data_IF_999526564323
#
_entry.id   IF_999526564323
#
_cell.length_a   1.000
_cell.length_b   1.000
_cell.length_c   1.000
_cell.angle_alpha   90.00
_cell.angle_beta   90.00
_cell.angle_gamma   90.00
#
_symmetry.space_group_name_H-M   'P 1'
#
loop_
_entity.id
_entity.type
_entity.pdbx_description
1 polymer ?
#
# COMPACT_ATOMS: atom_id res chain seq x y z
N UNK A 1 31.47 -28.51 9.52
CA UNK A 1 30.53 -27.47 9.22
C UNK A 1 30.83 -26.07 10.26
N UNK A 2 31.39 -25.27 9.25
CA UNK A 2 31.46 -24.10 9.63
C UNK A 2 30.19 -22.83 10.05
N UNK A 3 29.63 -22.74 11.19
CA UNK A 3 28.80 -22.03 11.70
C UNK A 3 28.99 -20.70 11.85
N UNK A 4 30.12 -20.14 11.83
CA UNK A 4 30.43 -19.03 12.06
C UNK A 4 29.94 -17.39 10.69
N UNK A 5 29.22 -17.47 9.76
CA UNK A 5 28.37 -17.17 8.85
C UNK A 5 27.53 -16.69 9.23
N UNK A 6 26.36 -17.81 10.12
CA UNK A 6 25.26 -17.65 11.33
C UNK A 6 25.85 -16.18 12.28
N UNK A 7 26.43 -15.66 12.64
CA UNK A 7 26.98 -14.63 12.98
C UNK A 7 26.13 -13.44 13.07
N UNK A 8 26.26 -13.11 11.40
CA UNK A 8 25.45 -12.28 10.64
C UNK A 8 23.61 -12.24 10.84
N UNK A 9 23.17 -13.23 11.29
CA UNK A 9 21.54 -13.41 11.28
C UNK A 9 21.67 -12.70 12.74
N UNK A 10 22.74 -13.21 13.75
CA UNK A 10 22.75 -12.53 15.11
C UNK A 10 22.99 -10.80 14.69
N UNK A 11 23.54 -10.23 14.15
CA UNK A 11 23.94 -8.98 13.49
C UNK A 11 22.33 -8.42 13.29
N UNK A 12 21.46 -8.80 12.34
CA UNK A 12 20.23 -8.61 12.25
C UNK A 12 19.74 -8.39 12.86
N UNK A 13 19.04 -9.75 14.04
CA UNK A 13 18.40 -9.61 15.04
C UNK A 13 18.66 -8.09 15.74
N UNK A 14 19.97 -8.04 16.56
CA UNK A 14 20.48 -7.60 17.12
C UNK A 14 20.54 -5.73 16.63
N UNK A 15 20.01 -5.55 15.53
CA UNK A 15 20.20 -3.94 14.56
C UNK A 15 18.98 -3.47 14.93
N UNK A 16 17.77 -4.66 14.47
CA UNK A 16 16.51 -4.88 14.62
C UNK A 16 15.87 -4.37 15.96
N UNK A 17 16.38 -4.92 16.60
CA UNK A 17 16.07 -4.94 18.18
C UNK A 17 16.18 -3.57 19.01
N UNK A 18 17.34 -3.18 18.68
CA UNK A 18 18.01 -1.37 18.62
C UNK A 18 17.24 -1.02 17.65
N UNK A 19 16.49 -1.08 16.86
CA UNK A 19 15.76 -0.19 15.91
C UNK A 19 16.85 0.68 14.78
N UNK A 20 18.08 0.14 14.43
CA UNK A 20 18.69 1.33 13.98
C UNK A 20 18.56 1.23 12.32
N UNK A 21 18.94 1.62 11.26
CA UNK A 21 18.51 1.76 9.94
C UNK A 21 18.87 0.61 9.48
N UNK A 22 17.45 -0.12 8.77
CA UNK A 22 17.42 -1.52 7.82
C UNK A 22 18.72 -1.40 6.91
N UNK A 23 18.77 -0.44 6.31
CA UNK A 23 19.78 -0.55 5.31
C UNK A 23 21.78 -1.00 5.84
N UNK A 24 21.78 -0.50 6.88
CA UNK A 24 22.85 -0.55 7.23
C UNK A 24 22.80 -1.59 8.29
N UNK A 25 22.04 -1.95 8.59
CA UNK A 25 22.12 -3.59 9.18
C UNK A 25 21.96 -4.68 8.68
N UNK A 26 21.59 -4.07 7.41
CA UNK A 26 21.68 -5.56 6.25
C UNK A 26 22.71 -5.50 6.14
N UNK A 27 23.21 -4.69 5.16
CA UNK A 27 24.44 -3.93 5.05
C UNK A 27 25.47 -4.65 5.72
N UNK A 28 25.98 -4.48 7.20
CA UNK A 28 26.89 -4.98 7.78
C UNK A 28 26.60 -6.40 8.21
N UNK A 29 25.67 -6.62 8.70
CA UNK A 29 25.26 -8.25 8.31
C UNK A 29 25.73 -8.78 6.97
N UNK A 30 25.65 -8.54 5.81
CA UNK A 30 25.96 -8.89 4.55
C UNK A 30 27.23 -9.23 4.85
N UNK A 31 27.85 -8.11 5.17
CA UNK A 31 29.81 -8.32 4.94
C UNK A 31 30.32 -9.22 5.82
N UNK A 32 29.62 -8.76 7.32
CA UNK A 32 30.19 -9.98 8.61
C UNK A 32 30.06 -10.88 7.89
N UNK A 33 29.01 -11.77 7.83
CA UNK A 33 28.88 -13.33 7.39
C UNK A 33 29.68 -14.02 6.32
N UNK A 34 30.02 -12.61 5.00
CA UNK A 34 30.90 -13.01 4.17
C UNK A 34 32.19 -12.99 4.89
N UNK A 35 32.82 -12.21 6.05
CA UNK A 35 34.00 -12.34 6.51
C UNK A 35 34.15 -13.37 7.08
N UNK A 36 33.97 -13.70 8.02
CA UNK A 36 33.20 -15.03 8.57
C UNK A 36 32.91 -16.41 8.13
N UNK A 37 33.20 -16.16 6.57
CA UNK A 37 32.85 -17.01 5.89
C UNK A 37 34.15 -17.57 5.00
N UNK A 38 35.20 -16.82 5.53
CA UNK A 38 36.59 -16.55 5.02
C UNK A 38 36.67 -16.43 3.56
N UNK A 39 35.76 -15.41 3.14
CA UNK A 39 35.85 -14.93 1.88
C UNK A 39 36.69 -13.70 1.84
N UNK A 40 37.71 -13.47 0.85
CA UNK A 40 38.67 -12.45 0.65
C UNK A 40 37.72 -10.85 0.13
N UNK A 41 38.37 -9.89 0.44
CA UNK A 41 37.78 -8.51 0.03
C UNK A 41 37.39 -8.60 -1.20
N UNK A 42 38.18 -8.93 -2.48
CA UNK A 42 38.31 -8.96 -3.73
C UNK A 42 36.82 -10.08 -4.44
N UNK A 43 37.32 -11.28 -3.54
CA UNK A 43 35.88 -12.36 -4.03
C UNK A 43 34.72 -11.71 -3.59
N UNK A 44 34.26 -10.75 -2.38
CA UNK A 44 33.33 -10.32 -1.54
C UNK A 44 32.31 -9.59 -2.56
N UNK A 45 33.66 -8.46 -3.60
CA UNK A 45 33.26 -7.79 -4.45
C UNK A 45 32.88 -8.09 -6.02
N UNK A 46 33.20 -9.33 -6.02
CA UNK A 46 32.99 -10.34 -6.92
C UNK A 46 31.87 -10.72 -7.15
N UNK A 47 31.13 -11.80 -5.77
CA UNK A 47 30.29 -11.68 -5.44
C UNK A 47 29.01 -11.21 -5.63
N UNK A 48 29.09 -9.86 -5.02
CA UNK A 48 27.99 -8.61 -4.82
C UNK A 48 27.85 -8.26 -6.12
N UNK A 49 29.17 -8.22 -6.93
CA UNK A 49 29.08 -7.37 -8.51
C UNK A 49 28.22 -8.69 -9.70
N UNK A 50 28.54 -9.96 -9.29
CA UNK A 50 28.19 -11.06 -9.88
C UNK A 50 25.91 -10.94 -9.43
N UNK A 51 26.14 -11.16 -7.99
CA UNK A 51 24.76 -11.01 -7.76
C UNK A 51 23.96 -9.61 -7.93
N UNK A 52 24.06 -8.73 -8.09
CA UNK A 52 23.60 -7.60 -8.50
C UNK A 52 23.29 -7.31 -9.82
N UNK A 53 24.38 -8.09 -10.83
CA UNK A 53 24.36 -8.46 -12.19
C UNK A 53 22.64 -9.80 -12.43
N UNK A 54 23.34 -10.37 -11.73
CA UNK A 54 21.87 -11.52 -11.42
C UNK A 54 20.36 -10.88 -11.36
N UNK A 55 20.66 -10.21 -10.63
CA UNK A 55 19.63 -9.50 -10.04
C UNK A 55 19.06 -8.56 -10.64
N UNK A 56 19.70 -8.08 -11.53
CA UNK A 56 19.54 -6.87 -12.75
C UNK A 56 18.02 -6.56 -12.55
N UNK A 57 17.54 -7.12 -12.62
CA UNK A 57 15.61 -6.75 -12.86
C UNK A 57 15.08 -6.62 -11.72
N UNK A 58 15.10 -7.12 -10.94
CA UNK A 58 14.90 -5.74 -9.56
C UNK A 58 15.11 -4.65 -9.81
N UNK A 59 15.97 -4.05 -10.78
CA UNK A 59 16.13 -2.13 -10.96
C UNK A 59 15.22 -1.83 -11.65
N UNK A 60 14.08 -2.91 -12.13
CA UNK A 60 13.04 -2.06 -12.83
C UNK A 60 12.12 -1.17 -12.34
N UNK A 61 12.39 -1.16 -10.63
CA UNK A 61 11.64 -0.25 -9.78
C UNK A 61 12.24 1.01 -9.41
N UNK A 62 13.59 1.19 -9.98
CA UNK A 62 14.25 2.04 -10.31
C UNK A 62 13.59 3.06 -11.68
N UNK A 63 13.28 2.60 -12.43
CA UNK A 63 12.58 3.32 -13.67
C UNK A 63 10.84 3.60 -13.59
N UNK A 64 10.85 3.21 -12.85
CA UNK A 64 9.32 3.33 -12.14
C UNK A 64 8.91 4.89 -11.25
N UNK A 65 10.16 5.34 -10.80
CA UNK A 65 10.61 6.98 -9.99
C UNK A 65 10.42 7.62 -11.54
N UNK A 66 11.29 7.82 -12.24
CA UNK A 66 11.13 8.88 -12.96
C UNK A 66 9.62 9.15 -13.84
N UNK A 67 9.16 8.03 -14.18
CA UNK A 67 7.79 7.92 -14.87
C UNK A 67 6.66 8.54 -13.78
N UNK A 68 6.73 7.45 -12.57
CA UNK A 68 5.86 8.87 -11.89
C UNK A 68 6.56 10.46 -11.57
N UNK A 69 7.51 10.12 -11.59
CA UNK A 69 7.46 12.04 -11.26
C UNK A 69 7.71 12.78 -12.47
N UNK A 70 7.65 12.03 -13.83
CA UNK A 70 7.29 12.80 -15.15
C UNK A 70 5.27 12.64 -14.82
N UNK A 71 4.47 11.67 -14.55
CA UNK A 71 3.01 11.77 -14.64
C UNK A 71 2.42 12.50 -13.57
N UNK A 72 3.36 12.74 -12.12
CA UNK A 72 2.79 13.73 -11.34
C UNK A 72 3.34 15.35 -12.10
N UNK A 73 4.80 15.40 -12.58
CA UNK A 73 4.97 17.32 -13.15
C UNK A 73 4.15 17.49 -14.46
N UNK A 74 3.52 16.16 -14.88
CA UNK A 74 2.06 16.57 -16.27
C UNK A 74 0.41 16.93 -15.30
N UNK A 75 1.14 16.85 -13.79
CA UNK A 75 -0.27 17.32 -13.36
C UNK A 75 -1.29 16.13 -12.89
N UNK A 76 -0.87 15.26 -12.74
CA UNK A 76 -1.65 14.02 -12.54
C UNK A 76 -2.68 13.91 -11.16
N UNK A 77 -1.62 14.57 -10.33
CA UNK A 77 -2.57 14.43 -8.53
C UNK A 77 -3.79 15.40 -8.74
N UNK A 78 -3.11 16.20 -9.91
CA UNK A 78 -4.48 17.42 -9.79
C UNK A 78 -5.47 17.02 -10.68
N UNK A 79 -5.72 16.10 -11.71
CA UNK A 79 -6.25 15.16 -12.69
C UNK A 79 -7.47 14.25 -11.45
N UNK A 80 -6.64 13.73 -11.10
CA UNK A 80 -7.03 12.33 -9.64
C UNK A 80 -7.83 13.12 -8.75
N UNK A 81 -7.61 14.52 -7.88
CA UNK A 81 -8.45 15.42 -7.26
C UNK A 81 -9.58 15.84 -7.61
N UNK A 82 -9.71 16.07 -9.02
CA UNK A 82 -10.60 16.58 -10.02
C UNK A 82 -11.65 15.46 -10.23
N UNK A 83 -11.43 14.55 -10.53
CA UNK A 83 -12.04 13.01 -11.07
C UNK A 83 -12.76 12.76 -9.70
N UNK A 84 -12.06 12.52 -7.90
CA UNK A 84 -12.60 12.04 -6.90
C UNK A 84 -13.68 13.70 -6.79
N UNK A 85 -13.36 14.79 -6.58
CA UNK A 85 -14.74 16.00 -6.68
C UNK A 85 -15.72 15.81 -7.43
N UNK A 86 -15.46 15.23 -8.74
CA UNK A 86 -16.86 15.16 -9.50
C UNK A 86 -17.38 13.80 -8.43
N UNK A 87 -17.01 12.91 -7.68
CA UNK A 87 -18.10 11.84 -6.72
C UNK A 87 -19.02 13.06 -5.86
N UNK A 88 -18.60 14.45 -5.99
CA UNK A 88 -19.52 15.32 -4.43
C UNK A 88 -21.18 14.89 -5.52
N UNK A 89 -21.49 14.76 -4.05
CA UNK A 89 -23.50 14.64 -4.19
C UNK A 89 -23.27 13.08 -4.21
N UNK A 90 -22.64 11.92 -4.11
CA UNK A 90 -22.85 11.32 -3.99
C UNK A 90 -23.53 10.31 -2.55
N UNK A 91 -24.02 9.42 -2.13
CA UNK A 91 -23.86 8.70 -1.00
C UNK A 91 -22.48 8.67 0.07
N UNK A 92 -22.38 8.64 0.67
CA UNK A 92 -21.49 8.25 1.61
C UNK A 92 -20.55 6.75 1.10
N UNK A 93 -21.84 5.75 0.85
CA UNK A 93 -21.27 4.52 0.47
C UNK A 93 -20.46 4.30 -1.07
N UNK A 94 -21.62 4.85 -1.62
CA UNK A 94 -20.95 5.26 -3.45
C UNK A 94 -19.60 5.94 -3.51
N UNK A 95 -19.58 6.87 -2.54
CA UNK A 95 -18.69 7.74 -2.38
C UNK A 95 -17.23 7.13 -1.98
N UNK A 96 -17.11 6.39 -0.68
CA UNK A 96 -15.97 5.33 -0.70
C UNK A 96 -15.55 4.54 -1.44
N UNK A 97 -16.82 3.94 -2.00
CA UNK A 97 -16.40 2.42 -3.10
C UNK A 97 -15.99 3.29 -4.11
N UNK A 98 -16.24 4.18 -5.14
CA UNK A 98 -16.01 4.42 -5.89
C UNK A 98 -14.70 5.36 -5.72
N UNK A 99 -13.99 5.61 -4.76
CA UNK A 99 -12.60 6.53 -4.03
C UNK A 99 -11.98 4.96 -4.31
N UNK A 100 -12.67 3.87 -3.03
CA UNK A 100 -11.58 2.66 -2.82
C UNK A 100 -10.93 1.98 -4.27
N UNK A 101 -12.06 2.12 -5.49
CA UNK A 101 -11.71 1.37 -7.26
C UNK A 101 -10.85 2.54 -7.77
N UNK A 102 -10.73 3.75 -8.00
CA UNK A 102 -10.20 4.71 -8.07
C UNK A 102 -8.34 4.62 -7.64
N UNK A 103 -8.55 4.90 -6.10
CA UNK A 103 -7.17 4.37 -5.21
C UNK A 103 -6.55 3.15 -5.86
N UNK A 104 -7.45 1.96 -5.78
CA UNK A 104 -7.07 0.60 -6.18
C UNK A 104 -6.24 0.24 -7.57
N UNK A 105 -6.86 0.88 -8.28
CA UNK A 105 -6.78 0.86 -9.62
C UNK A 105 -5.08 1.84 -10.07
N UNK A 106 -5.14 3.18 -9.37
CA UNK A 106 -3.82 4.05 -9.27
C UNK A 106 -3.01 2.68 -8.82
N UNK A 107 -2.73 2.42 -7.78
CA UNK A 107 -1.58 1.65 -6.78
C UNK A 107 -1.34 0.52 -7.64
N UNK A 108 -2.24 -0.39 -8.23
CA UNK A 108 -1.77 -1.79 -9.44
C UNK A 108 -1.39 -0.94 -10.62
N UNK A 109 -1.38 0.30 -10.94
CA UNK A 109 -0.35 0.65 -11.57
C UNK A 109 0.97 1.27 -11.31
N UNK A 110 0.96 1.34 -9.97
CA UNK A 110 2.64 1.70 -9.89
C UNK A 110 2.24 3.34 -8.96
N UNK A 111 1.14 4.06 -9.12
CA UNK A 111 1.26 5.15 -8.79
C UNK A 111 0.31 5.46 -7.54
N UNK A 112 1.13 4.79 -6.11
CA UNK A 112 1.03 4.80 -5.15
C UNK A 112 0.61 5.92 -4.63
N UNK A 113 1.49 7.09 -4.76
CA UNK A 113 1.78 8.26 -4.11
C UNK A 113 0.65 9.47 -4.25
N UNK A 114 -0.12 8.76 -5.60
CA UNK A 114 -1.20 9.48 -6.22
C UNK A 114 -2.39 9.85 -5.20
N UNK A 115 -3.33 10.72 -4.95
CA UNK A 115 -4.49 10.60 -3.97
C UNK A 115 -4.17 9.53 -2.53
N UNK A 116 -2.98 9.91 -2.05
CA UNK A 116 -3.10 9.35 -0.72
C UNK A 116 -3.33 10.10 0.73
N UNK A 117 -3.35 9.71 1.58
CA UNK A 117 -4.17 10.13 3.19
C UNK A 117 -4.09 11.74 3.38
N UNK A 118 -2.95 12.00 3.23
CA UNK A 118 -2.85 13.47 3.33
C UNK A 118 -3.59 14.13 2.00
N UNK A 119 -2.87 13.80 1.05
CA UNK A 119 -3.16 14.88 -0.03
C UNK A 119 -5.12 14.46 -0.39
N UNK A 120 -5.50 13.79 -0.02
CA UNK A 120 -7.48 13.18 -0.61
C UNK A 120 -7.85 12.99 0.22
N UNK A 121 -7.65 12.26 1.60
CA UNK A 121 -8.59 11.46 2.84
C UNK A 121 -8.49 12.57 3.25
N UNK A 122 -7.57 13.97 4.05
CA UNK A 122 -7.98 14.50 4.83
C UNK A 122 -8.71 16.17 4.24
N UNK A 123 -8.43 16.62 2.88
CA UNK A 123 -9.02 18.37 2.42
C UNK A 123 -10.38 18.10 1.19
N UNK A 124 -10.34 16.60 1.15
CA UNK A 124 -11.23 16.73 -0.12
C UNK A 124 -11.90 14.86 0.55
N UNK A 125 -11.87 14.21 0.89
CA UNK A 125 -12.58 13.15 1.40
C UNK A 125 -13.47 12.99 2.56
N UNK A 126 -12.74 13.50 3.47
CA UNK A 126 -13.23 13.87 4.58
C UNK A 126 -14.48 14.44 4.43
N UNK A 127 -14.16 15.98 3.92
CA UNK A 127 -15.72 16.86 3.80
C UNK A 127 -16.86 16.53 3.32
N UNK A 128 -16.52 15.79 2.24
CA UNK A 128 -16.96 14.87 1.09
C UNK A 128 -18.43 13.90 1.50
N UNK A 129 -17.06 13.20 2.54
CA UNK A 129 -17.76 12.25 3.56
C UNK A 129 -19.17 12.79 4.70
N UNK A 130 -18.63 13.61 5.29
CA UNK A 130 -19.22 14.65 6.42
C UNK A 130 -20.37 14.92 5.80
N UNK A 131 -20.38 15.77 4.68
CA UNK A 131 -21.21 16.28 3.87
C UNK A 131 -22.50 15.34 3.89
N UNK A 132 -22.35 14.28 3.20
CA UNK A 132 -23.09 12.72 2.54
C UNK A 132 -23.35 12.35 4.15
N UNK A 133 -23.16 12.44 5.24
CA UNK A 133 -24.09 12.12 6.72
C UNK A 133 -24.27 12.77 6.86
N UNK A 134 -24.16 14.01 7.09
CA UNK A 134 -25.49 14.98 7.50
C UNK A 134 -26.84 15.34 6.74
N UNK A 135 -26.59 14.68 5.18
CA UNK A 135 -27.76 14.19 5.03
C UNK A 135 -28.57 12.78 5.13
N UNK A 136 -27.95 12.02 6.27
CA UNK A 136 -28.66 10.81 6.98
C UNK A 136 -28.91 11.24 8.18
N UNK A 137 -28.54 11.57 9.05
CA UNK A 137 -27.98 11.65 10.15
C UNK A 137 -27.57 13.16 10.15
N UNK A 138 -28.58 14.12 10.94
CA UNK A 138 -28.56 15.63 10.84
C UNK A 138 -27.83 16.18 12.52
N UNK A 139 -27.74 15.46 13.37
CA UNK A 139 -27.48 15.50 14.75
C UNK A 139 -26.29 14.35 14.46
N UNK A 140 -25.04 15.14 13.85
CA UNK A 140 -23.65 14.55 13.44
C UNK A 140 -22.83 15.31 15.13
N UNK A 141 -22.57 14.11 15.83
CA UNK A 141 -21.73 13.82 16.89
C UNK A 141 -20.36 13.96 16.45
N UNK A 142 -19.37 14.66 17.08
CA UNK A 142 -17.72 14.42 16.85
C UNK A 142 -16.94 13.10 16.85
N UNK A 143 -18.02 11.96 17.18
CA UNK A 143 -17.17 10.94 17.35
C UNK A 143 -18.18 10.39 16.22
N UNK A 144 -18.99 10.91 15.28
CA UNK A 144 -19.50 10.39 14.25
C UNK A 144 -18.40 10.51 13.09
N UNK A 145 -17.88 12.05 13.64
CA UNK A 145 -16.88 12.32 12.11
C UNK A 145 -15.55 11.81 12.60
N UNK A 146 -15.34 11.58 13.46
CA UNK A 146 -14.01 10.73 13.73
C UNK A 146 -14.11 9.26 13.25
N UNK A 147 -14.86 8.40 13.66
CA UNK A 147 -15.45 7.27 12.64
C UNK A 147 -15.40 7.79 11.22
N UNK A 148 -15.94 8.14 10.49
CA UNK A 148 -15.92 8.88 9.69
C UNK A 148 -14.68 9.00 8.57
N UNK A 149 -13.81 9.88 9.32
CA UNK A 149 -12.42 9.49 9.11
C UNK A 149 -11.48 8.61 9.28
N UNK A 150 -11.85 7.61 10.11
CA UNK A 150 -11.08 6.60 9.93
C UNK A 150 -12.02 5.26 9.39
N UNK A 151 -12.48 5.40 8.97
CA UNK A 151 -13.14 4.53 7.80
C UNK A 151 -13.04 5.06 6.47
N UNK A 152 -12.62 6.42 5.84
CA UNK A 152 -12.03 6.69 5.28
C UNK A 152 -10.56 6.57 4.96
N UNK A 153 -10.47 6.88 5.92
CA UNK A 153 -8.59 6.45 6.02
C UNK A 153 -8.52 5.24 5.74
N UNK A 154 -9.22 3.62 6.76
CA UNK A 154 -8.76 2.63 6.41
C UNK A 154 -9.13 2.38 4.66
N UNK A 155 -10.15 3.11 4.49
CA UNK A 155 -10.42 3.23 2.43
C UNK A 155 -9.44 2.78 1.92
N UNK A 156 -8.95 4.34 2.22
CA UNK A 156 -7.31 4.69 1.22
C UNK A 156 -6.45 3.32 1.16
N UNK A 157 -6.34 3.12 2.56
CA UNK A 157 -5.12 1.88 2.96
C UNK A 157 -5.17 0.68 2.47
N UNK A 158 -6.40 0.41 2.89
CA UNK A 158 -6.86 -0.79 1.77
C UNK A 158 -6.69 -0.58 0.44
N UNK A 159 -7.49 0.26 -0.11
CA UNK A 159 -7.18 0.33 -1.71
C UNK A 159 -5.77 0.28 -2.07
N UNK A 160 -4.94 1.19 -1.23
CA UNK A 160 -3.36 1.41 -2.06
C UNK A 160 -2.53 -0.24 -1.40
N UNK A 161 -2.87 -0.68 -0.44
CA UNK A 161 -2.14 -2.16 0.13
C UNK A 161 -2.17 -3.42 -1.42
N UNK A 162 -3.60 -3.04 -1.13
CA UNK A 162 -3.85 -4.85 -2.30
C UNK A 162 -3.92 -4.13 -3.43
N UNK A 163 -3.94 -2.74 -4.06
CA UNK A 163 -3.84 -2.05 -5.19
C UNK A 163 -2.01 -2.25 -5.79
N UNK A 164 -1.28 -2.10 -4.51
CA UNK A 164 -0.12 -2.12 -4.61
C UNK A 164 0.69 -3.29 -5.00
N UNK A 165 0.25 -4.68 -4.48
CA UNK A 165 0.53 -6.22 -4.67
C UNK A 165 0.30 -6.49 -5.63
N UNK A 166 -0.44 -5.78 -7.05
CA UNK A 166 -0.59 -5.93 -8.30
C UNK A 166 0.46 -5.41 -9.02
N UNK A 167 1.06 -4.74 -8.32
CA UNK A 167 2.52 -4.18 -9.52
C UNK A 167 3.34 -4.76 -9.34
N UNK A 168 3.92 -4.37 -10.46
CA UNK A 168 4.95 -5.54 -10.91
C UNK A 168 6.14 -5.41 -10.29
N UNK A 169 6.10 -3.87 -9.94
CA UNK A 169 8.01 -3.51 -9.46
C UNK A 169 7.50 -3.08 -7.93
N UNK A 170 7.06 -3.98 -6.79
CA UNK A 170 6.86 -4.48 -5.88
C UNK A 170 8.18 -4.78 -5.73
N UNK A 171 8.66 -4.70 -3.82
CA UNK A 171 10.10 -5.30 -3.52
C UNK A 171 9.99 -6.77 -3.30
N UNK A 172 8.43 -7.26 -2.76
CA UNK A 172 7.97 -8.64 -2.41
C UNK A 172 8.16 -9.80 -3.81
N UNK A 173 7.48 -8.67 -4.78
CA UNK A 173 7.56 -9.58 -6.37
C UNK A 173 8.70 -9.83 -6.94
N UNK A 174 9.36 -8.85 -6.66
CA UNK A 174 10.93 -8.66 -7.02
C UNK A 174 11.94 -9.81 -6.30
N UNK A 175 11.37 -10.33 -4.90
CA UNK A 175 12.64 -11.15 -4.23
C UNK A 175 11.90 -12.47 -4.06
N UNK A 176 10.37 -12.63 -4.05
CA UNK A 176 9.93 -13.91 -4.91
C UNK A 176 10.94 -13.95 -6.25
N UNK A 177 10.53 -13.19 -7.33
CA UNK A 177 11.19 -13.79 -8.40
C UNK A 177 12.32 -14.71 -8.08
N UNK A 178 13.80 -13.17 -7.44
CA UNK A 178 14.77 -13.55 -7.05
C UNK A 178 15.09 -14.56 -6.54
N UNK A 179 13.65 -14.93 -5.88
CA UNK A 179 14.17 -16.42 -5.31
C UNK A 179 13.89 -17.75 -6.20
N UNK A 180 12.91 -17.69 -6.91
CA UNK A 180 13.10 -18.87 -7.65
C UNK A 180 13.68 -18.89 -8.87
N UNK A 181 14.20 -17.42 -9.75
CA UNK A 181 15.14 -17.29 -10.24
C UNK A 181 16.32 -18.83 -9.48
N UNK A 182 16.81 -18.21 -8.23
CA UNK A 182 17.90 -18.77 -7.75
C UNK A 182 17.83 -20.61 -7.94
N UNK A 183 16.74 -21.34 -8.09
CA UNK A 183 16.23 -22.14 -7.61
C UNK A 183 15.58 -22.95 -9.40
N UNK A 184 16.29 -22.47 -10.17
CA UNK A 184 16.26 -22.99 -11.41
C UNK A 184 14.04 -23.04 -12.08
N UNK A 185 13.88 -21.83 -11.16
CA UNK A 185 12.48 -21.43 -12.08
C UNK A 185 12.69 -20.13 -12.42
N UNK A 186 12.30 -20.01 -13.53
CA UNK A 186 11.85 -18.64 -14.35
C UNK A 186 10.32 -18.05 -14.63
N UNK A 187 10.45 -17.09 -13.75
CA UNK A 187 9.17 -16.62 -13.75
C UNK A 187 8.98 -15.06 -13.97
N UNK A 188 7.96 -14.64 -14.98
CA UNK A 188 7.99 -13.15 -14.87
C UNK A 188 6.94 -12.58 -13.91
N UNK A 189 8.02 -11.33 -13.42
CA UNK A 189 7.23 -10.27 -12.38
C UNK A 189 6.02 -10.40 -12.40
N UNK A 190 5.31 -10.45 -13.61
CA UNK A 190 3.96 -10.07 -14.04
C UNK A 190 3.12 -11.21 -13.58
N UNK A 191 3.55 -12.46 -13.86
CA UNK A 191 3.18 -13.39 -13.89
C UNK A 191 2.44 -14.08 -12.21
N UNK A 192 3.82 -13.65 -11.47
CA UNK A 192 4.10 -13.09 -9.95
C UNK A 192 2.91 -12.07 -9.36
N UNK A 193 3.00 -10.83 -9.93
CA UNK A 193 1.84 -10.18 -9.63
C UNK A 193 0.60 -10.17 -9.81
N UNK A 194 -0.07 -10.90 -10.83
CA UNK A 194 -1.10 -10.95 -11.51
C UNK A 194 -1.92 -12.25 -10.45
N UNK A 195 -0.99 -12.80 -9.44
CA UNK A 195 -1.36 -13.88 -8.83
C UNK A 195 -1.86 -13.02 -7.79
N UNK A 196 -1.68 -11.63 -6.82
CA UNK A 196 -2.71 -10.78 -6.10
C UNK A 196 -3.65 -10.70 -6.63
N UNK A 197 -4.15 -10.75 -8.04
CA UNK A 197 -5.49 -9.91 -8.43
C UNK A 197 -6.74 -10.59 -7.35
N UNK A 198 -6.64 -12.34 -7.23
CA UNK A 198 -8.03 -12.59 -6.59
C UNK A 198 -8.22 -11.94 -5.49
N UNK A 199 -6.76 -11.66 -4.79
CA UNK A 199 -7.17 -11.11 -3.04
C UNK A 199 -7.34 -9.84 -3.55
N UNK A 200 -6.72 -8.50 -4.46
CA UNK A 200 -6.84 -7.31 -4.55
C UNK A 200 -8.60 -7.40 -4.50
N UNK A 201 -9.30 -8.28 -5.21
CA UNK A 201 -10.78 -8.20 -5.77
C UNK A 201 -11.11 -8.66 -4.25
N UNK A 202 -10.78 -9.27 -3.40
CA UNK A 202 -11.66 -10.08 -2.23
C UNK A 202 -11.60 -8.73 -2.00
N UNK A 203 -10.49 -7.98 -1.15
CA UNK A 203 -10.58 -6.95 -0.52
C UNK A 203 -10.82 -5.87 -0.78
N UNK A 204 -11.12 -5.72 -2.29
CA UNK A 204 -12.56 -4.54 -2.59
C UNK A 204 -13.52 -4.77 -2.30
N UNK A 205 -14.52 -5.94 -2.44
CA UNK A 205 -15.71 -6.15 -1.96
C UNK A 205 -16.00 -6.72 -0.31
N UNK A 206 -15.07 -7.04 0.16
CA UNK A 206 -14.72 -6.95 1.82
C UNK A 206 -15.23 -5.50 2.46
N UNK A 207 -14.23 -4.32 1.56
CA UNK A 207 -14.22 -3.04 2.05
C UNK A 207 -15.39 -2.24 1.34
N UNK A 208 -15.64 -2.45 0.44
CA UNK A 208 -17.39 -2.48 -0.43
C UNK A 208 -18.45 -2.70 0.32
N UNK A 209 -18.28 -3.80 1.16
CA UNK A 209 -19.87 -4.45 1.80
C UNK A 209 -19.08 -3.29 3.45
N UNK A 210 -18.50 -3.46 3.70
CA UNK A 210 -17.82 -2.90 5.36
C UNK A 210 -18.37 -1.51 5.13
N UNK A 211 -18.17 -0.67 4.25
CA UNK A 211 -18.61 0.67 3.89
C UNK A 211 -20.33 0.81 3.74
N UNK A 212 -20.90 0.07 3.23
CA UNK A 212 -22.30 -0.09 2.88
C UNK A 212 -23.16 -0.44 4.56
N UNK A 213 -22.37 -1.51 4.82
CA UNK A 213 -22.71 -1.91 6.35
C UNK A 213 -22.74 -0.67 7.55
N UNK A 214 -21.31 0.58 7.07
CA UNK A 214 -20.96 1.52 8.01
C UNK A 214 -22.66 2.47 7.26
N UNK A 215 -23.02 2.81 6.14
CA UNK A 215 -24.07 3.75 5.97
C UNK A 215 -25.35 3.25 6.20
N UNK A 216 -25.30 1.61 6.01
CA UNK A 216 -26.50 1.59 6.85
C UNK A 216 -26.99 1.50 7.98
N UNK A 217 -25.68 1.35 8.85
CA UNK A 217 -26.04 1.81 10.64
C UNK A 217 -26.54 2.93 10.68
N UNK A 218 -25.88 4.19 9.80
CA UNK A 218 -26.27 5.17 10.30
C UNK A 218 -27.71 5.80 10.08
N UNK A 219 -28.35 4.86 8.79
CA UNK A 219 -29.17 4.84 8.55
C UNK A 219 -30.29 4.53 9.59
N UNK A 220 -30.21 3.32 9.84
CA UNK A 220 -31.18 2.75 11.56
C UNK A 220 -30.72 3.76 12.31
N UNK A 221 -29.75 4.34 12.98
CA UNK A 221 -29.35 5.98 13.96
C UNK A 221 -30.68 6.39 14.18
N UNK A 222 -30.32 7.06 12.57
CA UNK A 222 -31.52 8.41 12.12
C UNK A 222 -32.72 8.33 12.74
N UNK A 223 -33.12 6.71 11.99
CA UNK A 223 -34.48 6.46 11.94
C UNK A 223 -35.41 6.37 13.46
N UNK A 224 -34.43 5.84 13.79
CA UNK A 224 -34.40 5.21 15.85
C UNK A 224 -34.67 6.74 16.70
N UNK A 225 -33.63 7.91 16.07
CA UNK A 225 -33.92 9.11 16.91
C UNK A 225 -34.61 9.63 16.14
N UNK A 226 -35.37 9.23 15.11
CA UNK A 226 -36.53 10.51 14.84
C UNK A 226 -38.01 9.90 15.51
N UNK A 227 -38.27 8.62 15.52
CA UNK A 227 -39.04 8.09 16.21
C UNK A 227 -39.08 8.17 17.63
N UNK A 228 -37.82 8.29 18.24
CA UNK A 228 -38.13 8.68 19.57
C UNK A 228 -38.60 10.64 19.89
N UNK A 229 -38.32 10.83 18.44
CA UNK A 229 -38.45 12.28 18.53
C UNK A 229 -40.11 12.41 18.25
N UNK A 230 -40.38 11.62 17.95
CA UNK A 230 -42.06 11.55 17.22
C UNK A 230 -43.35 10.68 18.35
N UNK A 231 -42.71 10.76 19.75
CA UNK A 231 -43.56 10.11 20.71
C UNK A 231 -43.09 10.84 21.93
#
# INVERSE_FOLDING_TARGET
MNYWPLLGVAVIVVGFLLRFNPVLVVVTAAISSALLAGLTVPALLALLGKSFVSSRMLLIFVLTLPVNGLLERAGLREHAQRWIGRLHGLTLARLLIGYLLLRQLLAMVGLTGVAGPAQTVRPLLAPMGEAAVENILPTLDDADRDELRAVAAATDNIGRFFGEDVFVAVGGVLLIQAFYVQHGIELTPLSIALWALPTAIAAFIIQSVRVWLYQRRLQRRAADARAESAG
#
